data_IF_475919073115
#
_entry.id   IF_475919073115
#
_cell.length_a   1.000
_cell.length_b   1.000
_cell.length_c   1.000
_cell.angle_alpha   90.00
_cell.angle_beta   90.00
_cell.angle_gamma   90.00
#
_symmetry.space_group_name_H-M   'P 1'
#
loop_
_entity.id
_entity.type
_entity.pdbx_description
1 polymer ?
#
# COMPACT_ATOMS: atom_id res chain seq x y z
N UNK A 1 18.77 4.27 1.12
CA UNK A 1 17.61 3.52 1.43
C UNK A 1 16.68 3.28 0.86
N UNK A 2 16.58 2.92 0.65
CA UNK A 2 15.48 2.38 -0.03
C UNK A 2 14.41 2.88 0.18
N UNK A 3 13.87 2.49 -0.97
CA UNK A 3 12.04 2.83 -0.65
C UNK A 3 11.61 2.31 0.30
N UNK A 4 10.67 2.40 1.90
CA UNK A 4 10.02 1.93 1.98
C UNK A 4 9.01 1.15 1.36
N UNK A 5 8.52 1.69 0.49
CA UNK A 5 7.04 1.72 0.15
C UNK A 5 7.16 1.06 -1.40
N UNK A 6 6.57 0.26 -1.79
CA UNK A 6 6.29 -0.38 -2.47
C UNK A 6 5.62 0.57 -4.23
N UNK A 7 5.86 0.52 -5.19
CA UNK A 7 5.41 1.71 -6.32
C UNK A 7 3.68 1.11 -6.03
N UNK A 8 2.78 2.19 -6.82
CA UNK A 8 1.32 2.22 -6.99
C UNK A 8 1.14 0.73 -7.87
N UNK A 9 0.27 0.01 -8.02
CA UNK A 9 0.18 -1.01 -8.81
C UNK A 9 1.08 -2.10 -8.49
N UNK A 10 1.95 -2.06 -7.69
CA UNK A 10 2.42 -3.79 -7.56
C UNK A 10 1.34 -4.45 -6.52
N UNK A 11 1.20 -5.82 -6.87
CA UNK A 11 0.46 -6.94 -6.80
C UNK A 11 1.21 -7.78 -5.71
N UNK A 12 0.53 -7.99 -4.55
CA UNK A 12 1.01 -8.74 -3.48
C UNK A 12 -0.08 -9.42 -2.59
N UNK A 13 0.60 -10.62 -1.85
CA UNK A 13 -0.81 -11.30 -1.04
C UNK A 13 -0.49 -11.33 0.38
N UNK A 14 -0.99 -11.06 1.02
CA UNK A 14 -0.66 -10.71 2.79
C UNK A 14 -1.07 -12.33 3.49
N UNK A 15 0.02 -11.86 4.93
CA UNK A 15 -0.10 -13.03 5.53
C UNK A 15 -1.81 -13.54 5.64
N UNK A 16 -1.72 -15.00 5.73
CA UNK A 16 -3.47 -15.72 5.81
C UNK A 16 -4.05 -15.57 4.41
N UNK A 17 -3.73 -14.90 3.72
CA UNK A 17 -4.76 -14.67 2.66
C UNK A 17 -3.99 -15.49 1.33
N UNK A 18 -5.30 -15.79 0.47
CA UNK A 18 -4.92 -16.09 -0.76
C UNK A 18 -5.20 -15.77 -2.14
N UNK A 19 -5.80 -14.16 -1.97
CA UNK A 19 -6.13 -13.20 -2.79
C UNK A 19 -5.76 -12.18 -3.19
N UNK A 20 -4.95 -11.83 -4.12
CA UNK A 20 -3.89 -11.25 -4.79
C UNK A 20 -4.65 -9.28 -4.60
N UNK A 21 -3.80 -8.71 -4.13
CA UNK A 21 -4.40 -7.33 -3.58
C UNK A 21 -3.48 -6.27 -4.66
N UNK A 22 -3.69 -5.61 -5.41
CA UNK A 22 -3.14 -4.53 -5.71
C UNK A 22 -3.23 -2.83 -4.95
N UNK A 23 -1.64 -2.17 -5.24
CA UNK A 23 -1.75 -1.37 -4.45
C UNK A 23 -2.10 -0.07 -4.85
N UNK A 24 -3.06 0.47 -4.40
CA UNK A 24 -3.62 1.85 -5.13
C UNK A 24 -3.53 2.97 -4.38
N UNK A 25 -2.78 2.90 -3.18
CA UNK A 25 -2.95 4.55 -2.17
C UNK A 25 -1.97 4.04 -1.28
N UNK A 26 -1.70 4.85 -0.37
CA UNK A 26 -0.89 5.03 0.33
C UNK A 26 -1.16 5.97 2.05
N UNK A 27 -1.09 5.22 3.41
CA UNK A 27 -0.72 6.12 4.58
C UNK A 27 -2.27 6.97 4.29
N UNK A 28 -3.13 5.51 4.92
CA UNK A 28 -4.98 5.83 4.38
C UNK A 28 -5.25 5.24 5.82
N UNK A 29 -6.24 6.39 6.17
CA UNK A 29 -6.99 5.77 7.62
C UNK A 29 -8.15 5.43 7.37
N UNK A 30 -8.59 4.35 8.24
CA UNK A 30 -10.43 3.96 8.41
C UNK A 30 -10.79 4.44 9.04
N UNK A 31 -12.11 4.80 8.93
CA UNK A 31 -13.54 5.18 9.55
C UNK A 31 -13.32 5.07 11.37
N UNK A 32 -13.29 3.10 10.84
CA UNK A 32 -13.46 2.89 12.66
C UNK A 32 -12.30 3.02 13.06
N UNK A 33 -11.09 3.28 12.63
CA UNK A 33 -9.85 3.40 13.64
C UNK A 33 -9.30 4.90 12.86
N UNK A 34 -9.39 5.96 13.56
CA UNK A 34 -8.84 6.86 12.95
C UNK A 34 -7.97 7.56 13.67
N UNK A 35 -7.07 6.71 14.67
CA UNK A 35 -5.82 6.89 15.24
C UNK A 35 -4.63 5.97 14.58
N UNK A 36 -5.45 4.90 13.30
CA UNK A 36 -4.38 3.94 12.70
C UNK A 36 -4.30 4.42 11.54
N UNK A 37 -3.24 4.69 11.16
CA UNK A 37 -2.63 4.93 9.52
C UNK A 37 -2.09 3.83 9.10
N UNK A 38 -2.77 2.90 8.30
CA UNK A 38 -1.92 2.15 7.32
C UNK A 38 -1.22 2.76 6.27
N UNK A 39 -0.26 1.86 6.13
CA UNK A 39 0.79 2.32 5.01
C UNK A 39 0.21 1.86 3.65
N UNK A 40 -0.78 1.23 3.24
CA UNK A 40 -1.27 1.22 2.42
C UNK A 40 -2.78 0.99 1.68
N UNK A 41 -3.61 0.89 0.78
CA UNK A 41 -4.32 0.87 0.33
C UNK A 41 -4.63 0.18 -0.96
N UNK A 42 -5.34 -1.05 -0.99
CA UNK A 42 -5.59 -1.99 -2.11
C UNK A 42 -7.10 -1.79 -2.48
N UNK A 43 -6.92 -3.15 -4.08
CA UNK A 43 -7.93 -3.41 -4.31
C UNK A 43 -8.02 -5.13 -4.71
N UNK A 44 -9.05 -5.82 -4.79
CA UNK A 44 -8.79 -6.92 -5.36
C UNK A 44 -8.00 -7.22 -6.58
N UNK A 45 -7.15 -7.90 -7.08
CA UNK A 45 -6.72 -8.32 -8.39
C UNK A 45 -7.09 -9.38 -8.26
N UNK A 46 -7.50 -10.21 -10.08
CA UNK A 46 -8.07 -8.95 -11.02
C UNK A 46 -8.66 -8.30 -11.59
N UNK A 47 -10.46 -8.10 -9.95
CA UNK A 47 -11.62 -7.72 -10.41
C UNK A 47 -10.95 -6.01 -10.17
N UNK A 48 -10.06 -5.15 -9.61
CA UNK A 48 -10.17 -3.67 -9.12
C UNK A 48 -11.30 -3.60 -7.89
N UNK A 49 -11.54 -2.75 -7.78
CA UNK A 49 -12.92 -2.03 -7.10
C UNK A 49 -13.83 -2.13 -7.82
N UNK A 50 -14.77 -2.71 -7.58
CA UNK A 50 -16.31 -2.85 -7.63
C UNK A 50 -17.52 -2.59 -6.78
N UNK A 51 -16.87 -2.10 -5.88
CA UNK A 51 -17.31 -1.39 -4.24
C UNK A 51 -16.53 -0.60 -3.76
N UNK A 52 -17.64 -0.32 -2.57
CA UNK A 52 -16.91 0.18 -1.71
C UNK A 52 -16.48 -0.96 -0.58
N UNK A 53 -17.06 -2.00 -0.70
CA UNK A 53 -16.44 -2.87 -0.45
C UNK A 53 -15.10 -3.82 -0.25
N UNK A 54 -15.00 -3.27 -1.62
CA UNK A 54 -13.60 -4.19 -1.96
C UNK A 54 -12.07 -3.77 -1.68
N UNK A 55 -11.88 -2.45 -0.32
CA UNK A 55 -11.15 -1.85 0.00
C UNK A 55 -10.33 -2.84 0.57
N UNK A 56 -8.86 -2.48 0.84
CA UNK A 56 -7.90 -3.36 2.08
C UNK A 56 -7.06 -1.85 2.06
N UNK A 57 -7.14 -2.29 3.95
CA UNK A 57 -6.30 -1.66 4.12
C UNK A 57 -5.05 -2.20 5.07
N UNK A 58 -3.92 -2.30 4.53
CA UNK A 58 -2.77 -2.93 5.32
C UNK A 58 -1.54 -2.70 5.55
N UNK A 59 -0.57 -2.80 6.05
CA UNK A 59 0.50 -2.62 6.33
C UNK A 59 1.61 -3.40 5.64
N UNK A 60 2.51 -2.86 5.51
CA UNK A 60 4.14 -3.35 5.10
C UNK A 60 4.48 -4.91 5.92
N UNK A 61 4.37 -4.78 6.89
CA UNK A 61 4.34 -5.92 7.66
C UNK A 61 3.40 -7.31 7.70
N UNK A 62 2.45 -6.82 6.70
CA UNK A 62 1.20 -8.11 6.74
C UNK A 62 1.13 -8.33 5.41
N UNK A 63 2.11 -8.03 4.29
CA UNK A 63 2.88 -8.50 3.02
C UNK A 63 3.49 -9.86 3.27
N UNK A 64 2.58 -10.78 2.61
CA UNK A 64 3.84 -12.35 2.62
C UNK A 64 4.59 -12.18 1.77
N UNK A 65 4.28 -12.04 0.14
CA UNK A 65 5.18 -11.95 -0.72
C UNK A 65 4.59 -10.98 -2.02
N UNK A 66 5.52 -10.53 -2.38
CA UNK A 66 5.13 -9.20 -3.96
C UNK A 66 5.29 -10.27 -4.80
N UNK A 67 4.12 -10.25 -5.57
CA UNK A 67 4.06 -11.22 -6.85
C UNK A 67 4.06 -9.94 -8.20
N UNK A 68 4.13 -8.72 -8.47
CA UNK A 68 4.10 -8.05 -8.89
C UNK A 68 4.94 -6.52 -8.57
N UNK A 69 5.70 -6.36 -9.09
CA UNK A 69 6.06 -4.36 -9.02
C UNK A 69 5.72 -3.77 -9.78
N UNK A 70 4.90 -2.54 -9.96
CA UNK A 70 4.43 -2.09 -10.74
C UNK A 70 5.36 -1.11 -10.52
N UNK A 71 5.37 0.15 -11.81
CA UNK A 71 6.13 1.07 -12.73
C UNK A 71 7.05 1.53 -11.31
N UNK A 72 7.96 1.85 -11.33
CA UNK A 72 9.26 2.46 -10.49
C UNK A 72 10.31 2.95 -11.65
N UNK A 73 9.99 4.27 -11.13
CA UNK A 73 10.49 5.19 -12.35
C UNK A 73 10.77 6.71 -11.68
N UNK A 74 11.47 7.67 -12.20
CA UNK A 74 11.67 8.70 -11.49
C UNK A 74 10.83 9.75 -10.87
N UNK A 75 9.65 9.95 -11.25
CA UNK A 75 7.89 10.59 -10.50
C UNK A 75 8.11 9.55 -9.06
N UNK A 76 8.26 8.04 -9.55
CA UNK A 76 7.65 7.34 -8.34
C UNK A 76 8.57 7.37 -7.41
N UNK A 77 9.68 6.97 -7.76
CA UNK A 77 10.86 7.62 -6.83
C UNK A 77 10.70 8.46 -5.59
N UNK A 78 10.83 9.39 -6.71
CA UNK A 78 10.87 11.55 -6.06
C UNK A 78 9.32 11.63 -4.92
N UNK A 79 8.36 10.48 -5.46
CA UNK A 79 7.26 10.36 -4.33
C UNK A 79 6.87 9.96 -3.15
N UNK A 80 8.03 8.60 -3.25
CA UNK A 80 8.08 7.90 -2.20
C UNK A 80 8.98 8.14 -1.24
N UNK A 81 10.22 9.00 -1.89
CA UNK A 81 11.32 9.41 -0.96
C UNK A 81 10.41 10.56 -0.11
N UNK A 82 9.85 11.50 -0.72
CA UNK A 82 9.07 12.27 -0.45
C UNK A 82 7.96 11.89 1.00
N UNK A 83 6.92 11.21 0.65
CA UNK A 83 6.00 10.39 1.95
C UNK A 83 6.92 9.32 3.13
N UNK A 84 8.19 9.16 2.51
CA UNK A 84 8.95 8.63 3.73
C UNK A 84 8.77 9.90 5.09
N UNK A 85 9.93 11.10 3.92
CA UNK A 85 10.25 12.01 4.73
C UNK A 85 8.87 12.43 5.42
N UNK A 86 7.79 12.82 5.00
CA UNK A 86 6.71 13.02 5.82
C UNK A 86 6.34 12.14 7.08
N UNK A 87 6.12 11.15 6.70
CA UNK A 87 5.96 9.88 7.83
C UNK A 87 6.85 9.79 9.11
N UNK A 88 8.19 10.21 8.42
CA UNK A 88 9.17 10.05 9.91
C UNK A 88 8.88 11.47 11.12
N UNK A 89 8.41 12.20 9.90
CA UNK A 89 8.36 13.94 10.63
C UNK A 89 7.12 13.77 11.42
N UNK A 90 5.98 12.68 11.17
CA UNK A 90 5.23 12.42 12.10
C UNK A 90 4.84 11.46 13.21
N UNK A 91 6.40 10.86 13.19
CA UNK A 91 6.53 9.85 14.14
C UNK A 91 5.52 8.53 13.65
N UNK A 92 5.78 8.44 12.61
CA UNK A 92 5.20 7.08 12.61
C UNK A 92 5.98 5.90 12.52
#
# INVERSE_FOLDING_TARGET
>A
MKNKYLPIGSIVLLNGGTKKIMINGYCVVAQEKPDKIFDYRGCPFPEGIMDDKGVALFDASQIKEVCFQGLKNDDSIDFLDRLEMIVERQGK
#
